data_IF_984514389346
#
_entry.id   IF_984514389346
#
_cell.length_a   1.000
_cell.length_b   1.000
_cell.length_c   1.000
_cell.angle_alpha   90.00
_cell.angle_beta   90.00
_cell.angle_gamma   90.00
#
_symmetry.space_group_name_H-M   'P 1'
#
loop_
_entity.id
_entity.type
_entity.pdbx_description
1 polymer ?
#
# COMPACT_ATOMS: atom_id res chain seq x y z
N UNK A 1 18.14 21.45 -85.88
CA UNK A 1 16.64 22.28 -85.48
C UNK A 1 15.86 21.71 -84.60
N UNK A 2 15.93 23.13 -83.55
CA UNK A 2 15.07 22.82 -82.38
C UNK A 2 14.58 21.79 -81.89
N UNK A 3 14.70 21.32 -80.77
CA UNK A 3 13.86 21.77 -79.38
C UNK A 3 12.71 21.13 -79.19
N UNK A 4 12.32 20.39 -78.13
CA UNK A 4 12.48 20.92 -76.46
C UNK A 4 12.19 20.07 -75.25
N UNK A 5 12.95 19.90 -74.21
CA UNK A 5 12.86 20.08 -73.05
C UNK A 5 11.81 18.51 -72.31
N UNK A 6 12.39 18.34 -71.10
CA UNK A 6 12.51 17.11 -70.47
C UNK A 6 11.51 16.84 -69.29
N UNK A 7 11.01 15.21 -68.99
CA UNK A 7 10.82 14.61 -68.48
C UNK A 7 11.29 13.92 -67.31
N UNK A 8 11.30 14.40 -65.77
CA UNK A 8 12.15 13.54 -64.86
C UNK A 8 11.38 12.68 -64.17
N UNK A 9 11.55 11.50 -64.20
CA UNK A 9 11.24 10.57 -63.42
C UNK A 9 12.78 9.66 -62.78
N UNK A 10 12.68 9.82 -61.44
CA UNK A 10 13.30 9.19 -60.53
C UNK A 10 12.94 8.02 -59.91
N UNK A 11 13.46 6.97 -59.59
CA UNK A 11 13.03 5.94 -59.49
C UNK A 11 13.22 5.46 -57.46
N UNK A 12 12.29 4.48 -57.38
CA UNK A 12 12.08 4.00 -55.74
C UNK A 12 13.17 3.12 -55.60
N UNK A 13 13.55 3.45 -54.43
CA UNK A 13 13.66 1.48 -54.11
C UNK A 13 13.03 1.65 -52.16
N UNK A 14 12.55 0.67 -52.07
CA UNK A 14 13.48 -0.37 -50.82
C UNK A 14 12.61 -0.19 -49.35
N UNK A 15 11.95 -0.91 -48.92
CA UNK A 15 12.48 -1.51 -47.76
C UNK A 15 11.30 -1.37 -46.52
N UNK A 16 10.84 -1.96 -46.30
CA UNK A 16 10.27 -2.71 -45.11
C UNK A 16 11.42 -2.35 -43.52
N UNK A 17 10.94 -1.53 -42.17
CA UNK A 17 11.55 -1.70 -41.03
C UNK A 17 10.31 -1.45 -40.17
N UNK A 18 10.09 -2.23 -39.02
CA UNK A 18 9.78 -2.62 -37.67
C UNK A 18 9.57 -1.32 -36.73
N UNK A 19 8.14 -1.44 -36.56
CA UNK A 19 7.74 -0.48 -35.12
C UNK A 19 8.36 -0.84 -34.04
N UNK A 20 8.74 0.12 -33.79
CA UNK A 20 10.17 0.31 -32.21
C UNK A 20 9.46 -0.36 -30.72
N UNK A 21 10.00 -1.44 -30.08
CA UNK A 21 9.39 -1.78 -28.84
C UNK A 21 10.07 -0.82 -28.35
N UNK A 22 9.09 -0.05 -27.38
CA UNK A 22 9.62 0.64 -26.33
C UNK A 22 10.14 -0.21 -25.18
N UNK A 23 11.79 -0.53 -24.98
CA UNK A 23 12.31 -1.18 -24.13
C UNK A 23 12.25 -0.31 -22.64
N UNK A 24 11.71 -0.44 -21.45
CA UNK A 24 11.81 0.10 -19.85
C UNK A 24 13.06 -0.24 -19.14
N UNK A 25 14.11 0.43 -19.73
CA UNK A 25 15.70 0.11 -18.67
C UNK A 25 14.96 -0.13 -17.26
N UNK A 26 15.85 -1.88 -16.67
CA UNK A 26 15.55 -1.97 -15.89
C UNK A 26 17.49 -1.20 -15.10
N UNK A 27 17.25 -0.41 -13.96
CA UNK A 27 18.32 -0.12 -13.12
C UNK A 27 18.06 -0.01 -11.80
N UNK A 28 18.16 -1.42 -11.33
CA UNK A 28 18.23 -1.84 -9.71
C UNK A 28 19.58 -1.01 -9.04
N UNK A 29 19.61 0.08 -8.43
CA UNK A 29 21.08 0.28 -7.99
C UNK A 29 21.33 -0.37 -6.63
N UNK A 30 22.33 -1.13 -6.06
CA UNK A 30 22.48 -1.67 -4.88
C UNK A 30 23.19 -0.90 -4.42
N UNK A 31 22.41 0.14 -3.47
CA UNK A 31 23.17 0.60 -1.97
C UNK A 31 23.58 -0.13 -0.90
N UNK A 32 25.14 -0.54 -0.99
CA UNK A 32 25.36 -1.34 0.36
C UNK A 32 25.32 -0.46 1.63
N UNK A 33 25.37 -1.08 2.46
CA UNK A 33 24.78 -0.46 3.86
C UNK A 33 26.37 -0.27 4.79
N UNK A 34 26.85 0.85 5.16
CA UNK A 34 28.17 0.45 5.84
C UNK A 34 27.34 0.14 7.67
N UNK A 35 28.12 -1.04 8.15
CA UNK A 35 28.03 -1.13 9.38
C UNK A 35 28.82 -0.32 10.02
N UNK A 36 28.68 0.25 11.09
CA UNK A 36 29.26 0.86 12.52
C UNK A 36 27.75 1.36 13.54
N UNK A 37 28.28 1.07 14.47
CA UNK A 37 27.24 1.26 15.91
C UNK A 37 27.36 2.66 16.27
N UNK A 38 26.08 3.43 16.50
CA UNK A 38 26.26 4.62 17.13
C UNK A 38 26.13 4.32 18.94
N UNK A 39 26.64 4.28 19.78
CA UNK A 39 26.81 5.01 21.04
C UNK A 39 25.87 5.76 21.33
N UNK A 40 25.09 5.97 22.04
CA UNK A 40 24.27 6.54 22.25
C UNK A 40 24.68 6.68 24.54
N UNK A 41 24.69 8.57 24.89
CA UNK A 41 25.18 8.21 26.10
C UNK A 41 23.93 8.40 27.26
N UNK A 42 24.15 7.87 28.28
CA UNK A 42 23.23 7.65 29.54
C UNK A 42 23.15 8.40 30.61
N UNK A 43 22.04 8.91 30.87
CA UNK A 43 21.10 9.04 31.62
C UNK A 43 20.52 10.88 31.92
N UNK A 44 19.98 11.35 32.37
CA UNK A 44 19.02 10.88 33.80
C UNK A 44 16.96 11.23 33.79
N UNK A 45 16.65 10.43 34.35
CA UNK A 45 15.03 10.67 34.61
C UNK A 45 15.03 11.16 35.97
N UNK A 46 13.76 12.18 36.02
CA UNK A 46 13.11 12.27 37.24
C UNK A 46 11.84 11.86 37.13
N UNK A 47 11.81 11.34 38.48
CA UNK A 47 10.35 10.20 38.90
C UNK A 47 9.10 10.61 38.99
N UNK A 48 8.53 10.32 37.73
CA UNK A 48 6.99 11.08 38.11
C UNK A 48 5.90 9.49 38.03
N UNK A 49 5.56 9.76 38.94
CA UNK A 49 4.41 8.69 39.23
C UNK A 49 3.38 8.51 39.31
N UNK A 50 2.90 7.52 38.00
CA UNK A 50 1.47 7.84 37.47
C UNK A 50 0.71 6.03 38.22
N UNK A 51 -0.65 6.96 38.87
CA UNK A 51 -1.43 6.60 39.33
C UNK A 51 -2.05 5.29 38.51
N UNK A 52 -2.23 3.64 38.37
CA UNK A 52 -3.05 2.84 37.87
C UNK A 52 -4.26 3.07 37.32
N UNK A 53 -4.74 3.42 35.66
CA UNK A 53 -6.24 3.35 35.53
C UNK A 53 -6.10 2.36 35.00
N UNK A 54 -7.32 1.45 35.56
CA UNK A 54 -8.03 -0.03 34.63
C UNK A 54 -8.14 0.29 33.25
N UNK A 55 -7.90 -0.60 32.23
CA UNK A 55 -8.75 -0.62 31.02
C UNK A 55 -9.85 -0.29 30.97
N UNK A 56 -10.75 0.78 30.53
CA UNK A 56 -12.31 0.33 29.87
C UNK A 56 -11.84 0.18 28.61
N UNK A 57 -12.84 -0.64 28.43
CA UNK A 57 -12.85 -1.24 27.13
C UNK A 57 -13.17 -0.21 25.95
N UNK A 58 -12.58 0.49 25.19
CA UNK A 58 -12.86 1.50 24.08
C UNK A 58 -13.75 0.72 23.29
N UNK A 59 -15.57 0.86 23.59
CA UNK A 59 -16.23 1.45 22.09
C UNK A 59 -16.28 2.89 21.90
N UNK A 60 -14.87 2.68 20.79
CA UNK A 60 -15.43 3.77 19.68
C UNK A 60 -16.86 3.92 19.20
N UNK A 61 -17.20 5.05 19.65
CA UNK A 61 -18.74 5.82 19.05
C UNK A 61 -18.49 5.65 17.22
N UNK A 62 -18.80 5.07 16.47
CA UNK A 62 -18.58 5.38 14.86
C UNK A 62 -19.92 6.36 15.13
N UNK A 63 -19.83 7.53 14.56
CA UNK A 63 -21.18 8.33 13.69
C UNK A 63 -21.30 7.45 12.42
N UNK A 64 -22.67 6.74 12.39
CA UNK A 64 -23.49 6.01 11.46
C UNK A 64 -23.19 6.53 10.35
N UNK A 65 -22.58 8.16 9.73
CA UNK A 65 -22.51 8.37 8.46
C UNK A 65 -21.68 7.85 7.38
N UNK A 66 -22.08 7.31 6.64
CA UNK A 66 -21.02 6.92 5.78
C UNK A 66 -20.63 8.02 4.77
N UNK A 67 -19.10 8.08 4.91
CA UNK A 67 -18.23 9.24 4.51
C UNK A 67 -18.55 9.33 2.84
N UNK A 68 -19.09 10.30 1.82
CA UNK A 68 -19.47 10.40 1.05
C UNK A 68 -18.13 10.51 0.26
N UNK A 69 -17.36 9.21 -0.80
CA UNK A 69 -16.31 9.42 -1.35
C UNK A 69 -16.01 10.21 -2.46
N UNK A 70 -15.09 11.20 -2.68
CA UNK A 70 -14.83 12.18 -3.84
C UNK A 70 -14.80 11.54 -4.70
N UNK A 71 -15.07 12.11 -6.07
CA UNK A 71 -14.85 11.37 -7.07
C UNK A 71 -12.82 11.66 -7.45
N UNK A 72 -12.61 10.12 -8.52
CA UNK A 72 -10.83 10.29 -8.60
C UNK A 72 -10.70 11.74 -9.57
N UNK A 73 -9.81 12.34 -9.44
CA UNK A 73 -8.75 13.51 -10.35
C UNK A 73 -7.84 12.77 -11.10
N UNK A 74 -8.57 13.09 -12.58
CA UNK A 74 -8.02 12.90 -13.38
C UNK A 74 -7.05 14.02 -14.30
N UNK A 75 -6.31 13.88 -15.21
CA UNK A 75 -5.41 15.05 -16.40
C UNK A 75 -5.92 16.13 -16.47
N UNK A 76 -7.22 16.30 -16.79
CA UNK A 76 -8.22 17.54 -16.81
C UNK A 76 -8.37 18.14 -15.62
N UNK A 77 -8.26 17.55 -14.31
CA UNK A 77 -9.07 18.35 -12.87
C UNK A 77 -7.87 19.17 -12.73
N UNK A 78 -7.96 20.47 -12.31
CA UNK A 78 -7.57 21.38 -11.34
C UNK A 78 -6.79 21.29 -10.13
N UNK A 79 -5.72 21.23 -9.98
CA UNK A 79 -4.97 20.85 -8.72
C UNK A 79 -5.52 21.51 -7.33
N UNK A 80 -6.05 20.89 -6.34
CA UNK A 80 -6.19 21.19 -5.04
C UNK A 80 -5.52 22.39 -4.52
N UNK A 81 -5.75 23.32 -3.56
CA UNK A 81 -4.98 24.50 -2.91
C UNK A 81 -3.76 23.48 -2.37
N UNK A 82 -2.62 23.97 -2.03
CA UNK A 82 -1.61 23.45 -1.58
C UNK A 82 -0.75 24.12 -0.70
N UNK A 83 -0.07 23.26 0.51
CA UNK A 83 0.20 24.26 1.46
C UNK A 83 -0.73 25.49 2.21
N UNK A 84 -2.29 25.14 2.45
CA UNK A 84 -3.38 25.70 2.71
C UNK A 84 -3.19 25.95 4.04
N UNK A 85 -3.05 24.72 4.98
CA UNK A 85 -3.65 24.57 6.00
C UNK A 85 -4.65 23.03 5.84
N UNK A 86 -4.76 22.80 4.89
CA UNK A 86 -5.96 21.70 5.22
C UNK A 86 -4.33 20.01 4.83
N UNK A 87 -4.71 19.56 6.06
CA UNK A 87 -4.11 17.85 5.66
C UNK A 87 -4.58 17.46 4.43
N UNK A 88 -3.78 16.58 3.79
CA UNK A 88 -4.51 15.76 2.56
C UNK A 88 -3.61 14.24 2.29
N UNK A 89 -4.51 13.50 1.83
CA UNK A 89 -3.59 12.31 2.12
C UNK A 89 -4.45 11.91 0.31
N UNK A 90 -3.00 12.44 -0.80
CA UNK A 90 -3.29 11.74 -2.18
C UNK A 90 -3.50 10.16 -2.41
N UNK A 91 -3.94 9.70 -2.71
CA UNK A 91 -4.46 8.11 -3.06
C UNK A 91 -4.81 7.20 -4.32
N UNK A 92 -5.35 6.39 -4.35
CA UNK A 92 -5.74 5.90 -5.51
C UNK A 92 -6.72 4.97 -4.81
N UNK A 93 -7.85 4.62 -5.49
CA UNK A 93 -8.87 3.71 -4.42
C UNK A 93 -8.56 2.49 -4.88
N UNK A 94 -7.87 2.06 -5.76
CA UNK A 94 -7.34 0.50 -5.77
C UNK A 94 -6.15 0.45 -5.60
N UNK A 95 -5.17 1.06 -4.85
CA UNK A 95 -3.71 0.66 -5.33
C UNK A 95 -3.53 0.51 -3.38
N UNK A 96 -2.87 -0.95 -3.16
CA UNK A 96 -3.06 -1.38 -2.06
C UNK A 96 -2.40 -0.93 -0.58
N UNK A 97 -1.21 -0.11 -1.31
CA UNK A 97 -0.57 0.55 -0.48
C UNK A 97 -0.97 2.02 0.11
N UNK A 98 -1.45 2.85 -0.83
CA UNK A 98 -2.77 3.75 -0.12
C UNK A 98 -3.42 3.38 1.03
N UNK A 99 -4.12 2.29 0.28
CA UNK A 99 -5.46 1.38 1.48
C UNK A 99 -4.85 1.31 2.47
N UNK A 100 -3.67 1.12 3.25
CA UNK A 100 -2.72 0.94 4.06
C UNK A 100 -3.18 2.72 5.39
N UNK A 101 -2.76 3.16 4.19
CA UNK A 101 -2.89 4.84 4.78
C UNK A 101 -4.52 5.38 5.43
N UNK A 102 -5.16 4.84 4.15
CA UNK A 102 -6.75 4.83 4.44
C UNK A 102 -7.68 4.09 5.67
N UNK A 103 -7.16 3.20 5.60
CA UNK A 103 -7.21 2.39 6.67
C UNK A 103 -7.31 2.73 8.17
N UNK A 104 -5.47 3.34 8.43
CA UNK A 104 -5.21 4.09 9.67
C UNK A 104 -5.48 5.08 9.76
N UNK A 105 -6.49 6.03 8.72
CA UNK A 105 -6.92 7.21 8.78
C UNK A 105 -8.55 7.03 9.34
N UNK A 106 -9.07 6.11 8.91
CA UNK A 106 -10.29 5.80 9.29
C UNK A 106 -10.77 5.00 10.61
N UNK A 107 -9.65 4.04 10.85
CA UNK A 107 -9.67 3.63 12.36
C UNK A 107 -9.43 4.30 13.31
N UNK A 108 -8.11 5.43 12.90
CA UNK A 108 -8.11 6.39 13.95
C UNK A 108 -9.07 8.13 14.23
N UNK A 109 -10.25 7.63 13.43
CA UNK A 109 -11.06 8.28 13.32
C UNK A 109 -10.83 10.03 12.83
N UNK A 110 -9.80 9.89 11.65
CA UNK A 110 -9.30 10.91 11.29
C UNK A 110 -10.02 11.50 10.00
N UNK A 111 -11.29 10.95 9.49
CA UNK A 111 -12.00 11.40 8.35
C UNK A 111 -11.90 13.26 8.67
N UNK A 112 -12.54 13.66 9.04
CA UNK A 112 -12.70 14.97 8.88
C UNK A 112 -11.57 15.90 8.41
N UNK A 113 -10.32 15.41 10.09
CA UNK A 113 -9.09 15.88 9.84
C UNK A 113 -8.07 15.76 8.76
N UNK A 114 -8.04 14.54 7.93
CA UNK A 114 -7.54 14.24 6.54
C UNK A 114 -8.51 14.20 5.58
N UNK A 115 -8.49 14.78 4.35
CA UNK A 115 -9.26 14.94 3.42
C UNK A 115 -8.68 13.93 2.17
N UNK A 116 -9.43 12.89 1.43
CA UNK A 116 -8.89 12.46 0.51
C UNK A 116 -9.08 12.47 -0.61
N UNK A 117 -7.53 12.49 -1.49
CA UNK A 117 -7.76 13.13 -2.59
C UNK A 117 -7.25 12.25 -3.52
N UNK A 118 -8.06 11.61 -3.93
CA UNK A 118 -8.21 10.49 -5.07
C UNK A 118 -7.62 10.79 -6.50
N UNK A 119 -6.26 10.11 -6.91
CA UNK A 119 -5.93 10.12 -8.58
C UNK A 119 -6.42 8.99 -9.39
N UNK A 120 -6.74 9.36 -10.57
CA UNK A 120 -6.64 8.05 -11.77
C UNK A 120 -5.12 8.07 -11.65
N UNK A 121 -4.70 6.62 -11.55
CA UNK A 121 -3.42 6.46 -12.21
C UNK A 121 -3.41 6.38 -13.41
N UNK A 122 -4.08 5.86 -14.10
CA UNK A 122 -3.78 5.09 -15.46
C UNK A 122 -4.25 7.16 -16.48
N UNK A 123 -4.87 7.75 -16.29
CA UNK A 123 -5.20 9.42 -16.32
C UNK A 123 -4.75 10.50 -15.68
N UNK A 124 -3.45 10.63 -14.99
CA UNK A 124 -3.19 11.42 -13.68
C UNK A 124 -3.12 12.70 -14.19
N UNK A 125 -3.37 13.44 -13.00
CA UNK A 125 -2.85 15.16 -13.49
C UNK A 125 -1.62 15.76 -13.56
N UNK A 126 -1.08 16.03 -14.34
CA UNK A 126 0.40 16.59 -14.17
C UNK A 126 1.08 17.10 -13.13
N UNK A 127 0.02 18.08 -12.49
CA UNK A 127 0.15 18.78 -11.43
C UNK A 127 0.80 17.68 -10.02
N UNK A 128 0.38 16.76 -10.08
CA UNK A 128 0.85 16.10 -8.80
C UNK A 128 2.36 15.79 -9.26
N UNK A 129 2.62 15.54 -9.98
CA UNK A 129 4.28 15.06 -9.91
C UNK A 129 5.14 16.45 -9.96
N UNK A 130 4.70 17.76 -11.04
CA UNK A 130 5.05 19.37 -11.07
C UNK A 130 5.09 19.74 -9.54
N UNK A 131 3.57 19.81 -8.96
CA UNK A 131 3.80 20.76 -7.28
C UNK A 131 3.49 20.05 -6.44
N UNK A 132 3.26 18.42 -6.78
CA UNK A 132 2.57 17.92 -4.68
C UNK A 132 4.50 16.77 -4.48
N UNK A 133 4.31 15.93 -5.42
CA UNK A 133 4.66 15.12 -5.24
C UNK A 133 5.38 14.59 -6.41
N UNK A 134 6.66 14.58 -6.44
CA UNK A 134 7.67 14.84 -7.55
C UNK A 134 8.11 13.35 -7.87
N UNK A 135 7.72 11.99 -6.83
CA UNK A 135 8.24 10.83 -6.89
C UNK A 135 7.19 10.29 -7.99
N UNK A 136 6.23 11.08 -7.58
CA UNK A 136 4.72 10.84 -8.64
C UNK A 136 4.56 9.36 -8.10
N UNK A 137 4.46 8.79 -7.03
CA UNK A 137 3.75 7.28 -6.61
C UNK A 137 2.61 7.97 -5.67
N UNK A 138 1.50 7.13 -5.05
CA UNK A 138 0.49 7.29 -3.99
C UNK A 138 0.76 6.28 -3.26
N UNK A 139 0.81 6.01 -1.74
CA UNK A 139 0.29 7.25 -1.28
C UNK A 139 1.05 8.15 -1.12
N UNK A 140 0.86 9.50 -0.64
CA UNK A 140 1.37 10.71 -0.47
C UNK A 140 0.36 11.23 0.65
N UNK A 141 1.55 12.19 1.53
CA UNK A 141 0.62 12.69 3.03
C UNK A 141 1.05 14.38 2.80
N UNK A 142 0.21 15.11 2.86
CA UNK A 142 0.62 16.58 3.05
C UNK A 142 -0.17 17.06 4.66
N UNK A 143 0.85 17.44 4.97
CA UNK A 143 0.79 17.61 6.65
C UNK A 143 2.17 18.65 6.61
N UNK A 144 2.05 20.09 7.65
CA UNK A 144 2.70 20.63 8.11
C UNK A 144 3.68 21.45 7.43
N UNK A 145 3.37 21.62 5.96
CA UNK A 145 3.60 22.34 4.86
C UNK A 145 4.85 20.94 4.46
N UNK A 146 4.86 19.94 4.32
CA UNK A 146 5.42 19.03 3.68
C UNK A 146 5.02 17.96 3.17
N UNK A 147 5.13 17.38 1.89
CA UNK A 147 4.61 16.03 1.35
C UNK A 147 5.86 15.03 1.59
N UNK A 148 4.97 13.79 2.59
CA UNK A 148 5.53 12.83 2.91
C UNK A 148 5.17 11.74 1.83
N UNK A 149 6.10 10.76 1.64
CA UNK A 149 5.09 9.45 1.05
C UNK A 149 5.91 7.94 1.43
N UNK A 150 6.43 7.02 0.71
CA UNK A 150 6.09 5.71 1.17
C UNK A 150 5.13 5.35 2.35
N UNK A 151 4.15 4.08 2.08
CA UNK A 151 3.01 3.52 2.73
C UNK A 151 3.39 3.47 4.29
N UNK A 152 4.16 2.61 4.91
CA UNK A 152 4.82 2.45 6.07
C UNK A 152 4.93 3.07 7.18
N UNK A 153 6.07 4.11 6.72
CA UNK A 153 6.02 5.31 7.02
C UNK A 153 5.05 6.25 7.58
N UNK A 154 3.95 6.25 6.59
CA UNK A 154 2.54 6.81 6.16
C UNK A 154 2.28 6.50 7.59
N UNK A 155 2.01 5.32 7.95
CA UNK A 155 0.88 4.31 9.07
C UNK A 155 1.65 5.06 10.23
N UNK A 156 3.00 5.00 10.34
CA UNK A 156 3.90 5.24 11.45
C UNK A 156 3.72 6.36 12.07
N UNK A 157 3.59 7.36 10.93
CA UNK A 157 3.62 8.90 11.04
C UNK A 157 2.20 8.91 11.45
N UNK A 158 1.10 8.72 10.83
CA UNK A 158 -0.32 8.97 11.78
C UNK A 158 -0.56 8.33 13.12
N UNK A 159 -0.15 7.03 13.13
CA UNK A 159 0.37 6.65 14.64
C UNK A 159 1.47 7.38 15.51
N UNK A 160 2.02 8.12 15.42
CA UNK A 160 2.81 9.45 16.37
C UNK A 160 2.35 10.42 16.40
N UNK A 161 1.74 11.12 14.83
CA UNK A 161 1.53 12.47 15.24
C UNK A 161 -0.11 13.06 15.06
N UNK A 162 -0.79 12.10 15.04
CA UNK A 162 -2.00 12.19 15.41
C UNK A 162 -3.07 11.58 16.45
N UNK A 163 -4.50 11.79 17.08
CA UNK A 163 -4.97 11.44 18.09
C UNK A 163 -5.87 9.92 17.57
N UNK A 164 -6.32 9.44 18.47
CA UNK A 164 -7.40 8.11 18.28
C UNK A 164 -6.67 7.26 19.04
N UNK A 165 -7.46 6.28 18.68
CA UNK A 165 -7.23 5.17 19.00
C UNK A 165 -5.90 4.07 18.72
N UNK A 166 -4.68 3.70 19.22
CA UNK A 166 -3.44 3.78 18.95
C UNK A 166 -3.78 2.33 18.36
N UNK A 167 -2.64 2.19 17.49
CA UNK A 167 -2.17 0.99 16.80
C UNK A 167 -0.97 0.25 16.81
N UNK A 168 -0.56 0.53 17.66
CA UNK A 168 1.01 -0.33 18.55
C UNK A 168 0.63 -0.29 19.64
N UNK A 169 1.18 -1.85 20.39
CA UNK A 169 0.78 -2.01 21.92
C UNK A 169 2.06 -1.57 22.33
N UNK A 170 2.45 -1.31 23.72
CA UNK A 170 3.56 -0.71 24.56
C UNK A 170 4.21 -2.05 25.11
N UNK A 171 3.47 -2.87 25.07
CA UNK A 171 4.70 -4.34 25.09
C UNK A 171 5.93 -4.13 24.30
N UNK A 172 7.55 -4.15 24.77
CA UNK A 172 8.74 -4.35 24.14
C UNK A 172 8.56 -5.46 22.65
N UNK A 173 8.08 -6.63 23.50
CA UNK A 173 8.15 -7.80 22.37
C UNK A 173 7.63 -7.81 21.21
N UNK A 174 5.98 -7.11 21.46
CA UNK A 174 5.32 -7.25 20.17
C UNK A 174 5.70 -6.09 19.56
N UNK A 175 6.38 -5.00 20.05
CA UNK A 175 6.85 -3.90 18.87
C UNK A 175 8.44 -4.23 18.13
N UNK A 176 8.84 -5.03 18.85
CA UNK A 176 9.96 -5.53 18.06
C UNK A 176 9.85 -6.67 17.03
N UNK A 177 8.20 -7.48 17.78
CA UNK A 177 8.01 -8.41 16.46
C UNK A 177 7.23 -7.43 15.41
N UNK A 178 6.50 -6.26 15.81
CA UNK A 178 6.12 -5.40 14.31
C UNK A 178 6.83 -5.10 13.83
N UNK A 179 8.29 -4.28 14.21
CA UNK A 179 9.36 -4.04 13.60
C UNK A 179 10.07 -5.25 12.30
N UNK A 180 9.93 -6.62 12.81
CA UNK A 180 10.18 -7.40 11.99
C UNK A 180 9.42 -7.67 11.00
N UNK A 181 7.74 -7.94 11.26
CA UNK A 181 6.32 -8.24 10.55
C UNK A 181 6.67 -7.14 9.50
N UNK A 182 6.61 -5.40 9.79
CA UNK A 182 6.41 -4.59 8.61
C UNK A 182 7.68 -4.79 7.94
N UNK A 183 8.94 -5.27 8.04
CA UNK A 183 9.79 -5.21 7.46
C UNK A 183 9.98 -6.42 6.07
N UNK A 184 9.70 -7.46 6.62
CA UNK A 184 8.89 -8.82 6.33
C UNK A 184 8.04 -8.31 4.86
N UNK A 185 7.34 -7.06 5.15
CA UNK A 185 5.98 -6.72 4.01
C UNK A 185 6.50 -6.88 2.55
N UNK A 186 7.99 -6.63 2.16
CA UNK A 186 8.33 -6.26 1.05
C UNK A 186 8.56 -8.01 0.26
N UNK A 187 9.34 -8.66 0.97
CA UNK A 187 9.77 -9.92 0.74
C UNK A 187 8.21 -11.03 0.70
N UNK A 188 7.23 -10.53 1.25
CA UNK A 188 6.05 -11.53 1.54
C UNK A 188 5.63 -11.05 -0.13
N UNK A 189 5.17 -10.01 -0.03
CA UNK A 189 4.62 -9.29 -1.49
C UNK A 189 5.43 -9.96 -2.77
N UNK A 190 6.88 -9.66 -2.76
CA UNK A 190 7.92 -10.43 -3.90
C UNK A 190 7.57 -11.97 -4.40
N UNK A 191 7.57 -12.78 -2.85
CA UNK A 191 7.52 -14.14 -3.32
C UNK A 191 6.17 -14.48 -3.42
N UNK A 192 4.65 -14.17 -3.00
CA UNK A 192 3.54 -14.19 -3.42
C UNK A 192 3.28 -13.35 -5.14
N UNK A 193 3.81 -12.01 -5.42
CA UNK A 193 4.14 -11.73 -6.61
C UNK A 193 4.83 -12.64 -8.23
N UNK A 194 5.86 -13.05 -7.06
CA UNK A 194 6.73 -14.39 -8.24
C UNK A 194 5.80 -15.22 -8.38
N UNK A 195 5.15 -15.67 -7.64
CA UNK A 195 4.24 -17.32 -8.09
C UNK A 195 3.42 -16.33 -9.21
N UNK A 196 3.00 -15.82 -9.13
CA UNK A 196 1.81 -15.23 -10.51
C UNK A 196 1.73 -15.92 -11.72
N UNK A 197 3.11 -15.61 -12.11
CA UNK A 197 3.99 -16.06 -13.17
C UNK A 197 4.67 -17.62 -13.34
N UNK A 198 5.01 -18.00 -12.35
CA UNK A 198 5.56 -19.43 -11.97
C UNK A 198 4.88 -20.27 -12.24
N UNK A 199 5.43 -21.38 -12.77
CA UNK A 199 3.96 -23.05 -12.50
C UNK A 199 4.10 -23.45 -10.81
N UNK A 200 4.91 -22.67 -9.87
CA UNK A 200 4.86 -23.46 -8.65
C UNK A 200 4.40 -22.21 -7.52
N UNK A 201 3.52 -22.65 -6.81
CA UNK A 201 3.26 -22.02 -5.25
C UNK A 201 3.84 -22.01 -4.44
N UNK A 202 5.08 -22.42 -4.24
CA UNK A 202 6.34 -22.97 -2.94
C UNK A 202 6.43 -21.57 -2.59
N UNK A 203 7.06 -20.32 -3.24
CA UNK A 203 7.63 -19.29 -2.57
C UNK A 203 6.62 -18.92 -1.77
N UNK A 204 5.29 -18.76 -2.30
CA UNK A 204 3.77 -18.13 -1.88
C UNK A 204 3.52 -19.07 -0.69
N UNK A 205 3.23 -20.05 -0.72
CA UNK A 205 3.06 -21.20 0.51
C UNK A 205 3.88 -20.90 1.95
N UNK A 206 5.25 -20.89 1.20
CA UNK A 206 6.49 -20.72 2.31
C UNK A 206 6.11 -19.09 3.18
N UNK A 207 5.55 -17.94 2.39
CA UNK A 207 5.05 -16.70 2.59
C UNK A 207 3.68 -16.93 3.87
N UNK A 208 2.87 -17.41 3.13
CA UNK A 208 1.40 -17.75 3.88
C UNK A 208 1.79 -18.29 5.32
N UNK A 209 2.96 -19.75 4.90
CA UNK A 209 3.11 -20.42 6.26
C UNK A 209 3.96 -19.26 7.40
N UNK A 210 4.74 -18.43 6.68
CA UNK A 210 5.22 -17.22 7.89
C UNK A 210 4.35 -17.02 8.44
N UNK A 211 3.40 -16.27 7.88
CA UNK A 211 2.47 -15.56 8.17
C UNK A 211 1.37 -16.22 9.35
N UNK A 212 1.00 -17.62 9.35
CA UNK A 212 0.23 -18.40 10.06
C UNK A 212 0.65 -18.51 11.64
N UNK A 213 2.33 -18.76 11.04
CA UNK A 213 2.80 -19.18 12.01
C UNK A 213 3.41 -17.92 13.27
N UNK A 214 3.43 -16.50 12.68
CA UNK A 214 3.23 -14.98 13.16
C UNK A 214 1.87 -14.98 13.76
N UNK A 215 1.17 -15.46 13.39
CA UNK A 215 -0.57 -15.11 13.72
C UNK A 215 -0.76 -15.93 15.05
N UNK A 216 0.68 -17.02 15.08
CA UNK A 216 0.45 -17.69 16.40
C UNK A 216 1.06 -17.54 17.70
N UNK A 217 2.02 -16.27 17.43
CA UNK A 217 3.01 -16.07 18.17
C UNK A 217 2.09 -15.11 19.77
N UNK A 218 0.90 -14.63 19.85
CA UNK A 218 1.09 -13.94 21.11
C UNK A 218 -1.12 -14.63 21.01
N UNK A 219 -0.99 -15.12 22.19
CA UNK A 219 -2.13 -15.73 22.02
C UNK A 219 -3.39 -15.36 22.54
N UNK A 220 -3.17 -13.61 22.86
CA UNK A 220 -4.13 -12.59 23.32
C UNK A 220 -5.26 -11.52 22.28
N UNK A 221 -5.61 -12.48 21.17
CA UNK A 221 -6.59 -12.46 20.30
C UNK A 221 -5.99 -12.93 18.96
N UNK A 222 -6.81 -12.48 17.85
CA UNK A 222 -6.44 -13.39 16.76
C UNK A 222 -6.18 -12.00 15.35
N UNK A 223 -5.15 -11.44 16.15
CA UNK A 223 -4.49 -10.67 14.90
C UNK A 223 -2.78 -10.49 15.31
N UNK A 224 -2.14 -10.60 14.51
CA UNK A 224 -1.08 -10.55 14.62
C UNK A 224 -0.19 -10.02 16.14
N UNK A 225 -0.35 -9.43 16.68
CA UNK A 225 0.30 -8.28 17.92
C UNK A 225 -1.05 -8.75 18.92
N UNK A 226 -2.09 -10.07 18.81
CA UNK A 226 -2.67 -10.53 19.51
C UNK A 226 -4.01 -9.13 19.40
N UNK A 227 -4.09 -7.96 19.36
CA UNK A 227 -4.63 -6.87 18.86
C UNK A 227 -4.58 -6.46 17.50
N UNK A 228 -5.69 -6.00 17.16
CA UNK A 228 -5.43 -5.14 15.71
C UNK A 228 -4.55 -3.81 15.94
N UNK A 229 -3.75 -3.88 14.59
CA UNK A 229 -2.48 -3.17 14.85
C UNK A 229 -1.90 -2.77 13.12
N UNK A 230 -0.41 -1.78 13.16
CA UNK A 230 -0.08 -1.55 12.41
C UNK A 230 0.52 -2.08 10.98
N UNK A 231 0.64 -3.47 11.80
CA UNK A 231 1.12 -5.12 11.18
C UNK A 231 -0.54 -5.15 10.49
N UNK A 232 -0.90 -5.67 11.07
CA UNK A 232 -2.41 -6.24 10.31
C UNK A 232 -3.09 -5.28 9.15
N UNK A 233 -2.66 -3.89 9.07
CA UNK A 233 -3.42 -2.88 8.46
C UNK A 233 -2.18 -3.13 6.91
N UNK A 234 -0.77 -3.23 7.50
CA UNK A 234 0.31 -3.05 6.49
C UNK A 234 -0.20 -4.27 5.28
N UNK A 235 -0.56 -5.67 5.72
CA UNK A 235 -1.11 -6.66 5.15
C UNK A 235 -2.68 -7.00 4.41
N UNK A 236 -3.05 -6.23 5.18
CA UNK A 236 -5.12 -6.57 4.72
C UNK A 236 -4.87 -6.17 3.12
N UNK A 237 -4.10 -4.94 3.03
CA UNK A 237 -4.72 -4.23 1.27
C UNK A 237 -3.94 -5.51 0.38
N UNK A 238 -3.24 -6.18 0.74
CA UNK A 238 -2.25 -7.46 0.06
C UNK A 238 -3.03 -8.60 -0.05
N UNK A 239 -3.13 -9.15 0.68
CA UNK A 239 -3.85 -10.79 1.20
C UNK A 239 -5.34 -10.02 0.50
N UNK A 240 -5.84 -9.27 0.69
CA UNK A 240 -7.43 -8.92 -0.04
C UNK A 240 -7.03 -8.80 -1.51
N UNK A 241 -6.28 -8.80 -2.07
CA UNK A 241 -5.73 -8.83 -3.61
C UNK A 241 -5.31 -10.53 -4.05
N UNK A 242 -4.46 -10.72 -3.36
CA UNK A 242 -3.77 -12.05 -3.29
C UNK A 242 -4.91 -13.33 -3.23
N UNK A 243 -5.61 -13.11 -2.51
CA UNK A 243 -6.56 -14.59 -2.12
C UNK A 243 -7.71 -14.20 -3.01
N UNK A 244 -8.45 -13.76 -3.94
CA UNK A 244 -9.07 -14.42 -4.62
C UNK A 244 -8.43 -14.27 -6.11
N UNK A 245 -7.40 -13.80 -6.28
CA UNK A 245 -6.27 -14.10 -7.26
C UNK A 245 -5.75 -15.39 -7.37
N UNK A 246 -5.04 -16.05 -6.44
CA UNK A 246 -4.39 -17.31 -5.98
C UNK A 246 -5.41 -18.35 -6.31
N UNK A 247 -6.70 -17.99 -5.61
CA UNK A 247 -7.86 -19.14 -5.90
C UNK A 247 -8.19 -19.33 -7.28
N UNK A 248 -8.80 -17.98 -7.88
CA UNK A 248 -9.34 -18.46 -9.26
C UNK A 248 -8.22 -18.73 -10.72
N UNK A 249 -6.96 -17.91 -10.54
CA UNK A 249 -6.06 -18.10 -11.63
C UNK A 249 -5.39 -19.61 -11.29
N UNK A 250 -4.73 -19.97 -9.89
CA UNK A 250 -3.19 -20.57 -9.60
C UNK A 250 -4.09 -21.73 -8.41
N UNK A 251 -5.70 -21.96 -8.74
CA UNK A 251 -6.16 -22.65 -7.86
C UNK A 251 -6.07 -23.02 -6.58
N UNK A 252 -5.50 -21.99 -5.83
CA UNK A 252 -5.10 -22.02 -4.49
C UNK A 252 -5.15 -21.68 -3.57
N UNK A 253 -6.10 -22.11 -2.70
CA UNK A 253 -6.40 -21.34 -1.16
C UNK A 253 -5.35 -21.47 0.09
N UNK A 254 -5.40 -20.12 0.05
CA UNK A 254 -4.20 -19.68 1.25
C UNK A 254 -4.69 -19.86 2.54
N UNK A 255 -6.10 -20.56 2.28
CA UNK A 255 -6.58 -20.74 3.91
C UNK A 255 -6.23 -22.07 4.32
N UNK A 256 -6.22 -23.10 3.25
CA UNK A 256 -6.08 -24.54 3.58
C UNK A 256 -4.86 -24.87 4.39
N UNK A 257 -4.89 -25.76 5.64
CA UNK A 257 -3.50 -25.57 6.38
C UNK A 257 -3.35 -24.65 6.98
N UNK A 258 -4.10 -23.37 7.03
CA UNK A 258 -3.46 -22.44 7.52
C UNK A 258 -4.87 -21.59 8.58
N UNK A 259 -5.21 -22.16 9.65
CA UNK A 259 -6.57 -21.62 10.46
C UNK A 259 -6.81 -20.54 11.05
N UNK A 260 -5.23 -19.97 11.27
CA UNK A 260 -4.76 -18.67 12.15
C UNK A 260 -5.07 -17.65 10.85
N UNK A 261 -4.68 -17.94 10.06
CA UNK A 261 -4.71 -16.93 8.99
C UNK A 261 -6.49 -17.06 8.03
N UNK A 262 -7.15 -18.11 8.02
CA UNK A 262 -8.34 -17.50 8.06
C UNK A 262 -9.24 -17.04 9.37
N UNK A 263 -8.62 -17.19 10.43
CA UNK A 263 -9.49 -16.86 11.65
C UNK A 263 -9.44 -14.98 11.36
N UNK A 264 -7.71 -14.64 10.91
CA UNK A 264 -7.65 -12.93 10.93
C UNK A 264 -8.04 -12.62 9.56
N UNK A 265 -8.09 -13.54 8.20
CA UNK A 265 -9.20 -12.77 7.27
C UNK A 265 -10.31 -12.36 7.38
N UNK A 266 -10.93 -13.70 8.78
CA UNK A 266 -12.83 -13.10 9.43
C UNK A 266 -13.13 -11.75 10.00
N UNK A 267 -12.08 -11.60 10.85
CA UNK A 267 -11.63 -10.80 12.01
C UNK A 267 -11.65 -9.54 11.45
N UNK A 268 -10.73 -9.41 10.18
CA UNK A 268 -10.39 -8.13 9.75
C UNK A 268 -11.35 -7.04 8.80
N UNK A 269 -12.15 -8.30 8.64
CA UNK A 269 -13.49 -7.83 7.44
C UNK A 269 -14.40 -7.70 8.75
N UNK A 270 -14.73 -7.47 9.91
CA UNK A 270 -15.52 -6.58 10.74
C UNK A 270 -15.11 -5.75 11.29
N UNK A 271 -13.53 -5.01 10.86
CA UNK A 271 -13.59 -4.05 11.07
C UNK A 271 -14.13 -3.04 10.25
N UNK A 272 -15.16 -2.06 10.33
CA UNK A 272 -15.61 -1.00 9.75
C UNK A 272 -14.87 -0.12 9.24
N UNK A 273 -13.82 0.17 9.55
CA UNK A 273 -12.26 1.64 9.13
C UNK A 273 -11.51 0.75 7.85
N UNK A 274 -11.79 -0.73 7.69
CA UNK A 274 -11.01 -1.95 6.70
C UNK A 274 -12.52 -2.13 5.46
N UNK A 275 -13.29 -2.34 6.24
CA UNK A 275 -14.26 -2.60 5.29
C UNK A 275 -14.71 -1.94 3.95
N UNK A 276 -15.21 -0.27 4.68
CA UNK A 276 -15.10 0.63 3.61
C UNK A 276 -14.18 1.31 2.71
N UNK A 277 -13.06 0.80 3.07
CA UNK A 277 -11.83 0.85 2.06
C UNK A 277 -11.80 -0.08 0.62
N UNK A 278 -12.50 -1.49 0.96
CA UNK A 278 -12.58 -2.68 0.35
C UNK A 278 -13.05 -1.76 -1.24
N UNK A 279 -12.37 -2.53 -2.06
CA UNK A 279 -12.90 -2.47 -3.84
C UNK A 279 -13.74 -4.08 -4.19
N UNK A 280 -14.65 -3.89 -5.31
CA UNK A 280 -14.93 -5.30 -5.72
C UNK A 280 -13.52 -6.57 -6.10
N UNK A 281 -13.79 -7.60 -5.23
CA UNK A 281 -12.88 -8.82 -5.28
C UNK A 281 -12.52 -9.33 -6.83
N UNK A 282 -13.84 -9.18 -8.00
CA UNK A 282 -14.01 -9.41 -9.18
C UNK A 282 -12.98 -8.26 -9.57
N UNK A 283 -13.42 -6.95 -9.36
CA UNK A 283 -12.86 -6.08 -9.87
C UNK A 283 -10.92 -6.25 -9.67
N UNK A 284 -10.63 -6.30 -8.44
CA UNK A 284 -9.58 -6.72 -8.05
C UNK A 284 -8.58 -7.58 -9.12
N UNK A 285 -9.10 -8.48 -9.23
CA UNK A 285 -9.20 -10.05 -9.75
C UNK A 285 -8.74 -9.67 -10.85
N UNK A 286 -9.59 -9.44 -11.64
CA UNK A 286 -9.96 -8.93 -13.46
C UNK A 286 -8.53 -7.67 -13.52
N UNK A 287 -8.76 -6.88 -12.71
CA UNK A 287 -7.15 -5.83 -12.72
C UNK A 287 -5.77 -6.72 -12.30
N UNK A 288 -5.60 -7.66 -11.83
CA UNK A 288 -4.36 -8.22 -11.36
C UNK A 288 -4.05 -9.28 -12.58
N UNK A 289 -5.38 -10.04 -13.45
CA UNK A 289 -5.02 -10.64 -14.68
C UNK A 289 -5.05 -9.66 -15.33
N UNK A 290 -5.15 -8.44 -15.75
CA UNK A 290 -4.90 -7.53 -17.00
C UNK A 290 -3.42 -7.36 -16.75
N UNK A 291 -2.52 -7.23 -15.59
CA UNK A 291 -1.86 -7.00 -14.93
C UNK A 291 -0.40 -8.26 -15.34
N UNK A 292 -0.94 -9.23 -14.81
CA UNK A 292 0.41 -10.37 -14.91
C UNK A 292 -0.21 -11.30 -15.90
N UNK A 293 -1.05 -11.32 -17.20
CA UNK A 293 -1.88 -12.23 -17.89
C UNK A 293 -1.20 -11.65 -19.28
N UNK A 294 -0.16 -10.74 -19.25
CA UNK A 294 0.88 -10.66 -20.51
C UNK A 294 1.30 -11.79 -20.82
N UNK A 295 1.11 -12.90 -20.77
CA UNK A 295 1.66 -14.41 -20.79
C UNK A 295 0.33 -15.32 -20.30
N UNK A 296 -0.28 -15.47 -20.07
CA UNK A 296 -1.15 -17.01 -20.49
C UNK A 296 -1.62 -17.52 -21.76
#
# INVERSE_FOLDING_TARGET
MAAATPGTSVSLPTSSAANPRLTFPSVFSICSVPKNPLRYPRNIHPHVKFSRISPLSASAMSSGVKEVLPPALDSSSEPPAIFDGTTKLYISYTCPYAQRVWITRNYKGLQDKIKLIPIDLQNRPAWYKEKVYPPNKVPSLEHNNEVKGESLDLIKYLEGNFEGPSLLPDDPAKREFAEELLSYTNSFNQAVVSSFKADSISEAGAAFDYLENALGKFGDGPFVLGTFSLVDIAYAPFIERYQPFLLDVKKYDITVGRPKLAAWIQEINKIEAYEVTKRDPKELAEAFKRRFSSRF
#
